data_IF_293494252779
#
_entry.id   IF_293494252779
#
_cell.length_a   1.000
_cell.length_b   1.000
_cell.length_c   1.000
_cell.angle_alpha   90.00
_cell.angle_beta   90.00
_cell.angle_gamma   90.00
#
_symmetry.space_group_name_H-M   'P 1'
#
loop_
_entity.id
_entity.type
_entity.pdbx_description
1 polymer ?
#
# COMPACT_ATOMS: atom_id res chain seq x y z
N UNK A 1 -35.52 -12.14 10.55
CA UNK A 1 -37.14 -12.40 10.01
C UNK A 1 -36.89 -13.88 9.35
N UNK A 2 -37.39 -14.90 9.14
CA UNK A 2 -37.07 -16.36 8.22
C UNK A 2 -36.58 -15.90 6.68
N UNK A 3 -35.29 -15.70 6.60
CA UNK A 3 -34.77 -16.15 5.77
C UNK A 3 -35.55 -16.45 4.44
N UNK A 4 -35.82 -16.16 3.42
CA UNK A 4 -36.56 -16.76 2.24
C UNK A 4 -35.57 -17.32 1.37
N UNK A 5 -36.35 -18.36 0.18
CA UNK A 5 -35.09 -18.54 -0.75
C UNK A 5 -34.50 -17.24 -1.27
N UNK A 6 -35.48 -16.22 -1.61
CA UNK A 6 -35.15 -14.78 -2.57
C UNK A 6 -34.11 -14.44 -2.03
N UNK A 7 -34.13 -13.92 -0.43
CA UNK A 7 -32.91 -13.36 0.18
C UNK A 7 -31.22 -14.80 0.44
N UNK A 8 -31.68 -15.38 0.48
CA UNK A 8 -30.54 -16.59 0.18
C UNK A 8 -29.69 -16.48 -1.46
N UNK A 9 -30.58 -16.02 -2.13
CA UNK A 9 -29.98 -16.28 -3.91
C UNK A 9 -29.70 -14.99 -3.95
N UNK A 10 -29.94 -13.75 -3.45
CA UNK A 10 -29.48 -12.60 -3.31
C UNK A 10 -28.05 -12.44 -2.58
N UNK A 11 -27.66 -13.09 -1.17
CA UNK A 11 -26.76 -12.83 -0.81
C UNK A 11 -25.63 -13.54 -1.57
N UNK A 12 -26.31 -15.03 -2.72
CA UNK A 12 -24.75 -15.66 -3.19
C UNK A 12 -24.87 -14.24 -4.32
N UNK A 13 -25.48 -13.76 -5.01
CA UNK A 13 -24.96 -12.99 -5.93
C UNK A 13 -24.33 -11.73 -5.57
N UNK A 14 -24.65 -11.47 -4.67
CA UNK A 14 -23.72 -10.68 -3.69
C UNK A 14 -22.04 -10.72 -3.26
N UNK A 15 -21.72 -11.98 -2.63
CA UNK A 15 -21.36 -12.83 -1.84
C UNK A 15 -20.25 -13.25 -3.62
N UNK A 16 -20.94 -13.62 -4.80
CA UNK A 16 -20.06 -13.75 -6.43
C UNK A 16 -19.68 -12.77 -6.83
N UNK A 17 -20.58 -11.29 -6.92
CA UNK A 17 -20.17 -9.91 -7.04
C UNK A 17 -18.54 -9.46 -5.96
N UNK A 18 -18.40 -9.74 -4.98
CA UNK A 18 -17.25 -9.38 -3.96
C UNK A 18 -16.45 -10.12 -4.24
N UNK A 19 -16.59 -11.56 -4.83
CA UNK A 19 -15.27 -12.41 -4.76
C UNK A 19 -14.42 -12.48 -5.89
N UNK A 20 -15.90 -11.69 -7.13
CA UNK A 20 -15.10 -11.35 -8.20
C UNK A 20 -13.92 -9.71 -8.16
N UNK A 21 -14.42 -8.83 -7.39
CA UNK A 21 -14.02 -7.46 -7.05
C UNK A 21 -12.59 -8.04 -6.47
N UNK A 22 -12.79 -8.81 -5.05
CA UNK A 22 -11.50 -8.86 -4.35
C UNK A 22 -10.52 -10.38 -5.08
N UNK A 23 -10.83 -10.33 -6.47
CA UNK A 23 -10.20 -12.14 -7.17
C UNK A 23 -8.56 -11.97 -6.78
N UNK A 24 -7.75 -10.67 -6.87
CA UNK A 24 -6.28 -10.50 -6.58
C UNK A 24 -6.36 -9.65 -5.15
N UNK A 25 -6.96 -10.02 -4.33
CA UNK A 25 -6.87 -9.28 -2.73
C UNK A 25 -5.30 -10.41 -2.65
N UNK A 26 -4.22 -9.96 -2.08
CA UNK A 26 -3.65 -10.81 -1.30
C UNK A 26 -3.02 -11.88 -1.96
N UNK A 27 -2.59 -12.62 -3.09
CA UNK A 27 -2.52 -13.20 -4.09
C UNK A 27 -2.95 -14.89 -3.40
N UNK A 28 -4.13 -14.67 -2.41
CA UNK A 28 -4.17 -16.18 -1.82
C UNK A 28 -3.30 -16.51 -0.85
N UNK A 29 -2.89 -15.35 0.09
CA UNK A 29 -2.16 -15.68 0.79
C UNK A 29 -2.54 -16.41 2.14
N UNK A 30 -3.70 -15.72 2.42
CA UNK A 30 -4.28 -16.11 3.39
C UNK A 30 -5.30 -17.07 3.56
N UNK A 31 -6.03 -17.44 1.99
CA UNK A 31 -6.79 -18.09 1.61
C UNK A 31 -6.75 -18.84 0.35
N UNK A 32 -7.07 -19.96 0.04
CA UNK A 32 -6.70 -20.69 -1.60
C UNK A 32 -7.06 -20.08 -2.26
N UNK A 33 -8.50 -19.65 -2.39
CA UNK A 33 -9.11 -18.58 -3.00
C UNK A 33 -10.50 -17.37 -2.31
N UNK A 34 -9.95 -16.39 -2.98
CA UNK A 34 -11.02 -15.40 -2.62
C UNK A 34 -12.23 -15.71 -3.34
N UNK A 35 -12.82 -16.91 -3.03
CA UNK A 35 -14.23 -17.55 -4.12
C UNK A 35 -15.52 -16.97 -3.02
N UNK A 36 -17.00 -16.94 -3.94
CA UNK A 36 -18.21 -16.97 -3.11
C UNK A 36 -18.36 -17.59 -1.82
N UNK A 37 -17.50 -18.77 -2.08
CA UNK A 37 -17.63 -19.62 -0.83
C UNK A 37 -16.93 -18.93 0.61
N UNK A 38 -15.45 -18.64 0.43
CA UNK A 38 -14.86 -17.88 1.14
C UNK A 38 -15.80 -16.40 1.68
N UNK A 39 -16.07 -15.84 1.13
CA UNK A 39 -17.32 -14.81 1.31
C UNK A 39 -18.52 -15.08 2.31
N UNK A 40 -19.16 -16.14 1.38
CA UNK A 40 -20.37 -16.84 2.55
C UNK A 40 -19.72 -17.38 3.51
N UNK A 41 -18.66 -17.71 3.77
CA UNK A 41 -17.70 -18.15 5.42
C UNK A 41 -18.00 -16.56 5.98
N UNK A 42 -17.01 -15.94 5.36
CA UNK A 42 -16.62 -14.23 6.29
C UNK A 42 -17.97 -13.80 6.72
N UNK A 43 -18.90 -13.79 5.67
CA UNK A 43 -20.04 -12.74 6.57
C UNK A 43 -20.97 -14.04 7.15
N UNK A 44 -20.89 -15.38 7.55
CA UNK A 44 -21.20 -16.03 8.69
C UNK A 44 -21.13 -15.63 10.18
N UNK A 45 -19.59 -14.98 10.30
CA UNK A 45 -19.49 -14.58 11.44
C UNK A 45 -20.65 -13.75 12.24
N UNK A 46 -21.19 -12.77 11.19
CA UNK A 46 -22.47 -11.62 11.91
C UNK A 46 -23.51 -12.70 11.96
N UNK A 47 -24.66 -12.00 12.71
CA UNK A 47 -25.97 -12.17 12.83
C UNK A 47 -26.81 -12.70 12.08
N UNK A 48 -27.61 -13.34 12.09
CA UNK A 48 -28.34 -13.69 10.17
C UNK A 48 -28.96 -12.53 9.78
N UNK A 49 -29.52 -12.03 10.63
CA UNK A 49 -30.30 -10.37 9.88
C UNK A 49 -29.83 -9.28 9.85
N UNK A 50 -28.13 -9.40 9.91
CA UNK A 50 -27.45 -8.36 9.36
C UNK A 50 -26.51 -8.95 8.35
N UNK A 51 -26.24 -10.04 7.92
CA UNK A 51 -25.33 -10.25 6.89
C UNK A 51 -26.05 -9.84 5.38
N UNK A 52 -27.08 -9.68 4.94
CA UNK A 52 -27.60 -9.18 4.07
C UNK A 52 -27.56 -7.64 4.24
N UNK A 53 -27.31 -7.00 4.88
CA UNK A 53 -27.00 -5.70 5.13
C UNK A 53 -25.34 -5.63 4.81
N UNK A 54 -24.75 -6.62 5.16
CA UNK A 54 -23.16 -6.59 5.63
C UNK A 54 -22.32 -6.74 3.97
N UNK A 55 -23.10 -7.77 3.32
CA UNK A 55 -23.09 -8.11 2.07
C UNK A 55 -23.14 -6.92 1.00
N UNK A 56 -24.60 -6.36 1.19
CA UNK A 56 -24.97 -4.79 0.32
C UNK A 56 -23.63 -4.07 0.25
N UNK A 57 -23.74 -3.96 1.78
CA UNK A 57 -22.89 -2.67 1.63
C UNK A 57 -21.11 -2.42 1.62
N UNK A 58 -20.93 -3.97 1.71
CA UNK A 58 -19.40 -4.47 1.08
C UNK A 58 -19.35 -4.36 -0.28
N UNK A 59 -20.43 -4.78 -0.92
CA UNK A 59 -20.14 -4.74 -2.15
C UNK A 59 -20.13 -3.62 -2.65
N UNK A 60 -21.13 -2.70 -2.61
CA UNK A 60 -21.30 -1.13 -2.76
C UNK A 60 -19.65 -0.35 -2.68
N UNK A 61 -19.09 -0.70 -1.15
CA UNK A 61 -17.86 0.13 -0.85
C UNK A 61 -16.64 -0.37 -1.80
N UNK A 62 -16.48 -1.36 -2.31
CA UNK A 62 -15.70 -2.86 -2.94
C UNK A 62 -15.85 -2.13 -4.63
N UNK A 63 -16.91 -1.89 -4.87
CA UNK A 63 -17.28 -1.24 -6.53
C UNK A 63 -16.81 0.32 -6.39
N UNK A 64 -16.68 1.02 -5.41
CA UNK A 64 -16.49 2.18 -5.33
C UNK A 64 -15.18 2.49 -5.18
N UNK A 65 -14.42 1.55 -4.31
CA UNK A 65 -13.11 2.14 -3.81
C UNK A 65 -11.82 1.34 -3.88
N UNK A 66 -12.52 -0.46 -4.05
CA UNK A 66 -11.41 -1.21 -4.27
C UNK A 66 -10.48 -0.96 -5.22
N UNK A 67 -8.67 -0.66 -4.97
CA UNK A 67 -7.88 -0.31 -6.05
C UNK A 67 -7.04 -1.63 -6.58
N UNK A 68 -7.63 -2.19 -7.66
CA UNK A 68 -6.88 -3.52 -7.90
C UNK A 68 -5.43 -3.31 -7.70
N UNK A 69 -4.75 -4.74 -7.42
CA UNK A 69 -3.35 -4.83 -8.02
C UNK A 69 -2.88 -4.42 -9.07
N UNK A 70 -3.57 -4.45 -10.25
CA UNK A 70 -2.72 -4.19 -11.83
C UNK A 70 -2.96 -2.69 -11.56
N UNK A 71 -3.89 -2.17 -11.08
CA UNK A 71 -3.82 -0.56 -11.07
C UNK A 71 -2.41 0.34 -10.38
N UNK A 72 -2.49 -0.72 -9.11
CA UNK A 72 -1.37 -0.15 -8.44
C UNK A 72 0.43 -0.49 -9.25
N UNK A 73 0.38 -1.37 -9.81
CA UNK A 73 1.72 -1.76 -10.21
C UNK A 73 2.07 -0.62 -11.69
N UNK A 74 0.85 -0.48 -12.47
CA UNK A 74 0.67 0.61 -13.43
C UNK A 74 1.22 1.85 -12.79
N UNK A 75 0.62 2.59 -11.62
CA UNK A 75 0.86 3.53 -10.96
C UNK A 75 2.07 3.45 -10.70
N UNK A 76 3.10 2.78 -9.96
CA UNK A 76 4.13 2.96 -9.84
C UNK A 76 4.86 2.14 -10.97
N UNK A 77 4.80 1.63 -11.85
CA UNK A 77 5.50 1.95 -13.30
C UNK A 77 5.58 3.05 -13.96
N UNK A 78 4.11 4.02 -13.86
CA UNK A 78 4.68 5.05 -14.62
C UNK A 78 5.51 6.18 -13.76
N UNK A 79 5.25 6.34 -12.17
CA UNK A 79 5.67 7.04 -11.39
C UNK A 79 7.46 6.77 -11.67
N UNK A 80 8.08 5.48 -12.44
CA UNK A 80 9.54 5.41 -12.44
C UNK A 80 9.65 5.86 -14.63
N UNK A 81 8.73 5.71 -15.20
CA UNK A 81 8.86 5.68 -16.63
C UNK A 81 8.81 7.75 -16.65
N UNK A 82 8.47 8.33 -15.92
CA UNK A 82 7.95 9.24 -15.94
C UNK A 82 9.49 10.47 -14.85
N UNK A 83 10.10 9.61 -14.40
CA UNK A 83 11.55 9.89 -13.81
C UNK A 83 12.68 10.03 -14.71
N UNK A 84 12.75 11.31 -15.16
CA UNK A 84 14.12 11.10 -16.16
C UNK A 84 15.06 10.44 -15.51
N UNK A 85 15.86 9.51 -16.39
CA UNK A 85 17.28 8.67 -16.29
C UNK A 85 17.97 9.04 -15.36
N UNK A 86 18.40 10.33 -15.18
CA UNK A 86 19.24 11.05 -14.38
C UNK A 86 19.12 11.27 -13.21
N UNK A 87 17.75 11.74 -12.92
CA UNK A 87 17.33 11.78 -11.45
C UNK A 87 17.18 10.13 -10.92
N UNK A 88 16.22 8.94 -11.56
CA UNK A 88 16.31 8.43 -10.65
C UNK A 88 18.06 7.64 -10.73
N UNK A 89 18.95 7.47 -11.03
CA UNK A 89 20.01 6.78 -11.17
C UNK A 89 20.99 7.74 -9.98
N UNK A 90 20.68 8.91 -10.00
CA UNK A 90 21.12 9.89 -8.62
C UNK A 90 19.86 9.65 -7.19
N UNK A 91 19.16 9.10 -7.41
CA UNK A 91 18.12 8.16 -6.37
C UNK A 91 18.25 7.04 -5.71
N UNK A 92 18.32 6.90 -4.62
CA UNK A 92 18.75 5.92 -3.32
C UNK A 92 16.93 5.80 -3.31
N UNK A 93 16.60 4.47 -3.31
CA UNK A 93 15.09 3.77 -2.63
C UNK A 93 15.87 3.69 -0.88
N UNK A 94 14.67 3.71 -0.07
CA UNK A 94 14.82 3.01 1.16
C UNK A 94 13.54 1.78 1.43
N UNK A 95 14.10 1.23 1.69
CA UNK A 95 13.82 -0.63 2.19
C UNK A 95 13.77 -0.79 3.96
N UNK A 96 13.42 0.07 4.67
CA UNK A 96 13.82 0.41 6.27
C UNK A 96 12.23 0.35 6.93
N UNK A 97 11.60 0.05 6.50
CA UNK A 97 10.53 -0.23 7.41
C UNK A 97 10.52 -1.20 7.98
N UNK A 98 10.30 -1.03 9.24
CA UNK A 98 10.06 -2.15 10.65
C UNK A 98 9.50 -3.02 10.80
N UNK A 99 8.24 -3.27 10.69
CA UNK A 99 7.30 -3.95 9.85
C UNK A 99 5.70 -3.85 9.35
N UNK A 100 5.78 -5.15 8.52
CA UNK A 100 5.17 -5.33 7.15
C UNK A 100 5.78 -5.68 6.02
N UNK A 101 5.47 -5.56 4.65
CA UNK A 101 6.17 -6.15 3.42
C UNK A 101 5.92 -4.93 2.30
N UNK A 102 4.97 -3.84 2.70
CA UNK A 102 4.67 -3.75 1.76
C UNK A 102 6.05 -2.23 0.74
N UNK A 103 6.67 -1.79 1.67
CA UNK A 103 7.86 -0.99 0.91
C UNK A 103 8.56 -1.75 0.41
N UNK A 104 9.07 -3.29 0.46
CA UNK A 104 9.74 -4.14 -0.22
C UNK A 104 8.90 -4.71 -1.62
N UNK A 105 8.03 -5.06 -1.32
CA UNK A 105 6.58 -5.30 -2.04
C UNK A 105 7.02 -4.68 -3.45
N UNK A 106 6.51 -3.14 -3.07
CA UNK A 106 6.61 -1.73 -4.24
C UNK A 106 8.26 -1.63 -4.62
N UNK A 107 9.33 -1.99 -3.94
CA UNK A 107 10.90 -1.92 -4.32
C UNK A 107 11.17 -3.02 -5.58
N UNK A 108 10.05 -4.04 -5.52
CA UNK A 108 10.38 -5.06 -6.43
C UNK A 108 9.81 -4.52 -7.58
N UNK A 109 8.20 -3.85 -7.73
CA UNK A 109 7.78 -3.41 -8.84
C UNK A 109 8.70 -2.26 -9.61
N UNK A 110 8.96 -1.49 -8.78
CA UNK A 110 10.01 -0.18 -9.13
C UNK A 110 11.47 -0.51 -9.50
N UNK A 111 11.98 -1.53 -9.23
CA UNK A 111 13.09 -2.70 -9.49
C UNK A 111 12.88 -2.60 -11.25
N UNK A 112 11.70 -3.62 -11.20
CA UNK A 112 11.79 -4.67 -12.52
C UNK A 112 11.02 -3.31 -12.99
N UNK A 113 10.51 -2.08 -12.91
CA UNK A 113 9.94 -1.26 -13.87
C UNK A 113 11.42 0.10 -14.73
N UNK A 114 12.63 0.04 -13.74
CA UNK A 114 13.44 0.92 -13.71
C UNK A 114 14.25 -0.43 -14.49
N UNK A 115 14.47 -1.58 -14.37
CA UNK A 115 15.29 -2.52 -16.01
C UNK A 115 15.01 -2.24 -17.01
N UNK A 116 13.37 -2.41 -16.74
CA UNK A 116 12.78 -2.22 -18.05
C UNK A 116 12.64 -0.74 -18.76
N UNK A 117 12.56 0.47 -18.53
CA UNK A 117 12.33 1.70 -18.66
C UNK A 117 13.91 2.42 -19.24
N UNK A 118 14.56 2.20 -18.34
CA UNK A 118 15.83 2.68 -18.14
C UNK A 118 17.01 2.10 -18.21
N UNK A 119 16.88 0.66 -18.72
CA UNK A 119 18.47 -0.35 -18.72
C UNK A 119 18.68 -0.39 -17.49
N UNK A 120 18.53 0.07 -16.22
CA UNK A 120 19.22 -0.45 -15.31
C UNK A 120 18.67 -0.22 -13.88
N UNK A 121 18.69 -0.93 -12.62
CA UNK A 121 17.87 -1.25 -11.60
C UNK A 121 18.15 0.10 -10.42
N UNK A 122 16.36 0.38 -9.84
CA UNK A 122 16.72 1.10 -8.72
C UNK A 122 17.59 1.37 -7.64
N UNK A 123 18.35 1.92 -7.42
CA UNK A 123 19.47 1.96 -6.08
C UNK A 123 18.61 1.57 -4.90
N UNK A 124 18.79 0.47 -4.30
CA UNK A 124 18.31 0.68 -2.66
C UNK A 124 19.56 0.35 -1.70
N UNK A 125 19.36 1.33 -0.59
CA UNK A 125 20.54 1.27 0.89
C UNK A 125 21.80 2.29 -0.14
N UNK A 126 21.92 2.77 -1.50
CA UNK A 126 23.14 3.48 -1.73
C UNK A 126 23.78 4.87 -1.32
N UNK A 127 24.32 4.94 -0.10
CA UNK A 127 24.65 6.08 0.71
C UNK A 127 25.68 6.30 0.04
N UNK A 128 25.83 6.48 -1.45
CA UNK A 128 26.92 7.35 -1.97
C UNK A 128 26.11 8.54 -2.63
N UNK A 129 24.52 7.96 -2.80
CA UNK A 129 23.49 9.24 -3.64
C UNK A 129 23.31 9.80 -2.14
N UNK A 130 22.79 11.32 -2.81
CA UNK A 130 22.47 12.35 -1.33
C UNK A 130 20.88 12.71 -1.80
N UNK A 131 19.96 11.59 -2.47
CA UNK A 131 18.19 12.07 -2.72
C UNK A 131 18.18 10.17 -2.17
N UNK A 132 17.36 9.94 -0.94
CA UNK A 132 16.67 9.26 -0.68
C UNK A 132 15.29 9.55 -1.10
N UNK A 133 14.36 7.84 -1.12
CA UNK A 133 13.01 8.16 -1.41
C UNK A 133 12.62 6.79 -0.49
N UNK A 134 11.90 7.53 0.70
CA UNK A 134 10.52 6.37 1.44
C UNK A 134 9.48 6.23 0.41
N UNK A 135 8.93 5.18 0.63
CA UNK A 135 7.19 4.84 0.24
C UNK A 135 6.66 4.42 1.13
N UNK A 136 5.36 4.62 0.86
CA UNK A 136 4.34 3.74 1.66
C UNK A 136 2.70 3.83 0.51
N UNK A 137 2.27 2.34 0.89
CA UNK A 137 0.99 3.27 0.47
C UNK A 137 -0.10 3.97 0.49
N UNK A 138 -0.37 3.63 1.82
CA UNK A 138 -1.42 4.82 2.69
C UNK A 138 -0.76 5.20 3.93
N UNK A 139 -1.22 6.32 3.69
CA UNK A 139 -0.48 7.14 4.89
C UNK A 139 -1.97 7.62 5.92
N UNK A 140 -2.04 7.01 7.11
CA UNK A 140 -3.09 7.37 7.60
C UNK A 140 -2.86 8.76 9.05
N UNK A 141 -2.15 8.17 10.30
CA UNK A 141 -1.64 9.08 10.91
C UNK A 141 -0.41 9.23 11.28
N UNK A 142 0.44 8.55 10.15
CA UNK A 142 2.06 9.50 9.76
C UNK A 142 2.78 8.47 10.70
N UNK A 143 2.84 7.96 11.75
CA UNK A 143 2.97 6.91 13.02
C UNK A 143 4.19 6.23 12.48
N UNK A 144 4.01 5.21 11.38
CA UNK A 144 4.68 4.22 10.70
C UNK A 144 6.02 5.13 10.45
N UNK A 145 5.25 5.37 8.97
CA UNK A 145 6.36 6.96 8.61
C UNK A 145 7.65 6.85 9.53
N UNK A 146 6.93 7.82 11.00
CA UNK A 146 8.11 8.73 11.27
C UNK A 146 8.66 7.45 12.08
N UNK A 147 8.35 6.49 12.90
CA UNK A 147 9.31 5.81 13.50
C UNK A 147 10.23 4.76 12.40
N UNK A 148 9.95 4.35 11.41
CA UNK A 148 11.10 3.83 10.34
C UNK A 148 11.92 4.84 9.38
N UNK A 149 11.47 6.29 9.63
CA UNK A 149 12.47 6.85 9.31
C UNK A 149 13.22 7.78 10.70
N UNK A 150 12.72 7.67 11.42
CA UNK A 150 13.92 8.03 12.95
C UNK A 150 14.50 6.85 13.42
N UNK A 151 14.59 5.65 13.14
CA UNK A 151 15.73 4.92 13.46
C UNK A 151 16.78 5.48 12.09
N UNK A 152 16.29 5.23 11.03
CA UNK A 152 16.87 6.07 9.59
C UNK A 152 18.14 7.07 9.78
N UNK A 153 17.08 8.03 10.28
CA UNK A 153 18.04 9.57 10.36
C UNK A 153 18.60 9.66 11.32
N UNK A 154 18.21 9.01 12.11
CA UNK A 154 19.45 8.61 13.56
C UNK A 154 20.76 8.29 13.18
N UNK A 155 20.41 6.83 12.89
CA UNK A 155 21.52 5.78 12.61
C UNK A 155 22.09 5.53 11.49
N UNK A 156 21.91 6.10 10.33
CA UNK A 156 22.11 5.58 8.89
C UNK A 156 22.24 7.01 7.78
N UNK A 157 21.53 8.23 8.08
CA UNK A 157 21.37 8.94 6.77
C UNK A 157 22.37 9.49 6.77
N UNK A 158 23.16 10.25 5.47
CA UNK A 158 23.77 10.58 5.41
C UNK A 158 24.10 12.63 6.33
N UNK A 159 25.00 13.14 6.74
CA UNK A 159 24.89 14.59 7.44
C UNK A 159 24.69 15.44 6.41
N UNK A 160 24.25 14.95 4.89
CA UNK A 160 23.78 16.30 4.17
C UNK A 160 23.22 15.54 2.91
N UNK A 161 21.60 15.07 3.04
CA UNK A 161 21.38 14.12 1.99
C UNK A 161 19.45 15.15 1.90
N UNK A 162 18.75 14.95 0.65
CA UNK A 162 17.27 14.71 0.60
C UNK A 162 16.50 13.91 0.64
N UNK A 163 15.64 13.74 1.63
CA UNK A 163 14.78 12.65 1.76
C UNK A 163 13.15 13.43 1.07
N UNK A 164 12.92 12.37 0.22
CA UNK A 164 11.30 12.49 -0.51
C UNK A 164 10.75 11.46 0.09
N UNK A 165 9.18 11.69 0.67
CA UNK A 165 8.54 10.98 1.31
C UNK A 165 7.26 10.91 0.34
N UNK A 166 7.17 9.65 -0.13
CA UNK A 166 6.03 9.39 -1.34
C UNK A 166 5.09 8.36 -0.69
N UNK A 167 3.48 9.00 -1.19
CA UNK A 167 2.61 7.36 -0.80
C UNK A 167 1.54 8.21 -1.81
N UNK A 168 0.78 6.59 -2.05
CA UNK A 168 -0.40 6.94 -3.20
C UNK A 168 -1.25 7.84 -2.25
N UNK A 169 -1.78 7.64 -1.41
CA UNK A 169 -2.46 8.12 -0.46
C UNK A 169 -2.39 8.66 0.65
N UNK A 170 -2.75 10.20 1.28
CA UNK A 170 -2.10 10.51 2.30
C UNK A 170 -3.24 11.13 3.22
N UNK A 171 -3.39 11.03 4.32
CA UNK A 171 -4.65 11.43 5.17
C UNK A 171 -3.91 12.95 5.78
N UNK A 172 -4.88 14.12 6.27
CA UNK A 172 -4.01 14.98 6.61
C UNK A 172 -3.30 15.14 7.84
N UNK A 173 -4.35 14.56 8.52
CA UNK A 173 -3.11 14.30 10.15
C UNK A 173 -1.86 13.70 9.64
N UNK A 174 -1.74 12.97 9.05
CA UNK A 174 -0.36 11.90 8.51
C UNK A 174 0.59 13.43 8.30
N UNK A 175 -0.01 14.14 7.65
CA UNK A 175 1.01 15.17 6.48
C UNK A 175 1.31 16.36 8.04
N UNK A 176 0.39 16.91 8.91
CA UNK A 176 0.85 17.17 10.30
C UNK A 176 1.89 16.88 10.83
N UNK A 177 1.55 15.39 11.47
CA UNK A 177 2.69 14.48 11.85
C UNK A 177 3.79 13.64 11.52
N UNK A 178 3.69 14.17 10.43
CA UNK A 178 5.27 13.93 10.02
C UNK A 178 5.57 15.22 9.47
N UNK A 179 5.22 16.42 9.36
CA UNK A 179 6.52 17.27 9.73
C UNK A 179 6.92 17.67 10.83
N UNK A 180 5.79 17.57 11.79
CA UNK A 180 6.46 17.78 13.34
C UNK A 180 7.36 16.92 14.05
N UNK A 181 7.25 15.85 13.57
CA UNK A 181 8.16 14.70 14.36
C UNK A 181 9.19 14.53 13.46
N UNK A 182 9.58 14.54 12.20
CA UNK A 182 10.28 14.65 11.45
C UNK A 182 11.49 15.87 11.85
N UNK A 183 10.75 16.80 11.78
CA UNK A 183 11.80 18.24 11.80
C UNK A 183 12.40 17.69 13.32
N UNK A 184 11.73 17.55 14.70
CA UNK A 184 12.25 17.54 15.84
C UNK A 184 13.02 16.03 16.05
N UNK A 185 13.06 14.77 14.92
CA UNK A 185 14.11 14.03 14.63
C UNK A 185 15.98 14.54 14.43
N UNK A 186 15.08 15.48 13.41
CA UNK A 186 16.56 15.92 12.11
C UNK A 186 17.41 16.81 13.34
N UNK A 187 16.44 17.73 14.11
CA UNK A 187 17.36 17.91 15.22
C UNK A 187 17.85 17.55 16.59
N UNK A 188 17.15 16.62 16.38
CA UNK A 188 17.75 15.50 17.55
C UNK A 188 19.40 15.12 16.97
N UNK A 189 19.36 14.64 15.57
CA UNK A 189 20.39 13.71 15.16
C UNK A 189 21.64 14.54 14.98
N UNK A 190 21.82 15.99 14.84
CA UNK A 190 22.75 17.23 14.63
C UNK A 190 22.58 16.92 13.02
#
# INVERSE_FOLDING_TARGET
>A
MPITKEIIQLMDTLAESIAHTIKDYVNNDFCDENDKDHVLKWVSQFDEDDRLFVLKQTDLLLKKQYFTKDNFEILLDNAIKDTASKTLHDTSFLDVQLDGKSQSDMLEILNNSGLNTHNFPINIYNYTKNRFVYQDDVVFTGDRVCRDLEEWIIHSAPHQCSLLIASLYTHTSALYNKEKNLIQTINISG
#
